data_IF_963274611471
#
_entry.id   IF_963274611471
#
_cell.length_a   1.000
_cell.length_b   1.000
_cell.length_c   1.000
_cell.angle_alpha   90.00
_cell.angle_beta   90.00
_cell.angle_gamma   90.00
#
_symmetry.space_group_name_H-M   'P 1'
#
loop_
_entity.id
_entity.type
_entity.pdbx_description
1 polymer ?
#
# COMPACT_ATOMS: atom_id res chain seq x y z
N UNK A 1 1.09 -19.49 -3.75
CA UNK A 1 1.54 -19.59 -2.68
C UNK A 1 2.76 -18.64 -2.22
N UNK A 2 2.08 -17.64 -1.29
CA UNK A 2 2.86 -16.77 -1.27
C UNK A 2 3.89 -16.59 0.18
N UNK A 3 4.92 -16.74 -0.07
CA UNK A 3 5.77 -16.60 1.58
C UNK A 3 5.57 -15.28 2.17
N UNK A 4 5.17 -15.77 3.37
CA UNK A 4 4.74 -14.85 4.44
C UNK A 4 5.43 -13.57 4.81
N UNK A 5 7.27 -13.67 4.71
CA UNK A 5 7.94 -12.97 4.62
C UNK A 5 7.78 -11.41 3.61
N UNK A 6 7.21 -12.00 1.88
CA UNK A 6 6.74 -11.23 0.98
C UNK A 6 6.61 -9.58 1.66
N UNK A 7 6.87 -8.91 0.83
CA UNK A 7 6.14 -7.61 0.56
C UNK A 7 5.42 -7.34 0.14
N UNK A 8 4.57 -8.70 -0.83
CA UNK A 8 2.95 -8.83 -1.13
C UNK A 8 1.98 -9.28 0.29
N UNK A 9 2.32 -10.15 0.99
CA UNK A 9 2.28 -10.98 1.73
C UNK A 9 2.04 -9.51 3.27
N UNK A 10 2.74 -8.56 3.36
CA UNK A 10 2.62 -7.42 4.10
C UNK A 10 1.35 -6.59 3.62
N UNK A 11 1.31 -5.79 2.21
CA UNK A 11 0.76 -5.68 1.39
C UNK A 11 -0.50 -5.96 2.08
N UNK A 12 -1.19 -7.36 1.79
CA UNK A 12 -2.38 -7.86 1.78
C UNK A 12 -2.78 -7.89 3.12
N UNK A 13 -2.44 -7.81 4.49
CA UNK A 13 -2.55 -8.11 5.62
C UNK A 13 -2.79 -6.28 5.82
N UNK A 14 -1.99 -5.32 5.26
CA UNK A 14 -3.07 -4.13 5.38
C UNK A 14 -4.15 -3.46 4.97
N UNK A 15 -3.87 -3.97 3.42
CA UNK A 15 -4.98 -4.05 2.89
C UNK A 15 -6.52 -4.53 3.29
N UNK A 16 -6.33 -6.33 4.43
CA UNK A 16 -7.50 -6.55 4.45
C UNK A 16 -7.46 -5.96 6.12
N UNK A 17 -6.95 -5.23 6.50
CA UNK A 17 -7.31 -4.23 7.59
C UNK A 17 -8.54 -3.38 7.17
N UNK A 18 -8.81 -2.80 6.05
CA UNK A 18 -9.19 -1.55 5.72
C UNK A 18 -10.66 -2.37 4.56
N UNK A 19 -10.55 -3.33 4.16
CA UNK A 19 -11.49 -3.68 3.40
C UNK A 19 -11.20 -5.40 3.46
N UNK A 20 -12.29 -6.21 3.23
CA UNK A 20 -12.54 -7.34 2.68
C UNK A 20 -11.88 -7.81 1.71
N UNK A 21 -10.92 -8.67 1.02
CA UNK A 21 -9.89 -8.80 0.25
C UNK A 21 -11.06 -9.17 -0.86
N UNK A 22 -12.12 -10.06 -0.71
CA UNK A 22 -13.02 -9.99 -2.03
C UNK A 22 -13.58 -9.13 -2.68
N UNK A 23 -13.17 -8.27 -2.05
CA UNK A 23 -13.21 -6.31 -3.00
C UNK A 23 -11.85 -5.77 -3.04
N UNK A 24 -10.94 -6.20 -2.67
CA UNK A 24 -10.03 -5.57 -2.93
C UNK A 24 -9.44 -5.86 -4.59
N UNK A 25 -9.26 -4.89 -5.28
CA UNK A 25 -9.20 -5.17 -6.67
C UNK A 25 -7.11 -4.96 -7.01
N UNK A 26 -6.90 -5.55 -7.53
CA UNK A 26 -4.93 -6.01 -7.76
C UNK A 26 -5.18 -5.84 -9.01
N UNK A 27 -4.20 -4.47 -9.35
CA UNK A 27 -4.21 -4.35 -11.41
C UNK A 27 -2.61 -4.54 -11.29
N UNK A 28 -1.96 -5.57 -12.11
CA UNK A 28 -0.56 -5.92 -12.32
C UNK A 28 -0.28 -5.09 -13.68
N UNK A 29 0.62 -4.40 -14.08
CA UNK A 29 1.17 -4.45 -15.62
C UNK A 29 2.04 -5.84 -15.90
N UNK A 30 1.78 -6.30 -17.14
CA UNK A 30 2.42 -7.21 -17.43
C UNK A 30 3.91 -6.29 -18.53
N UNK A 31 4.83 -7.13 -18.64
CA UNK A 31 6.03 -6.82 -19.21
C UNK A 31 5.89 -5.55 -20.66
N UNK A 32 5.92 -4.64 -20.80
CA UNK A 32 6.21 -3.81 -22.03
C UNK A 32 6.75 -2.74 -21.47
N UNK A 33 6.26 -1.84 -20.54
CA UNK A 33 6.99 -0.98 -19.67
C UNK A 33 7.84 -0.83 -18.40
N UNK A 34 7.86 -1.94 -17.80
CA UNK A 34 8.91 -2.00 -16.38
C UNK A 34 10.10 -3.17 -17.06
N UNK A 35 11.44 -1.71 -17.42
CA UNK A 35 12.97 -2.16 -17.00
C UNK A 35 13.24 -3.02 -16.02
N UNK A 36 13.14 -3.44 -15.61
CA UNK A 36 13.75 -3.79 -13.81
C UNK A 36 13.35 -5.49 -13.57
N UNK A 37 13.63 -6.49 -13.80
CA UNK A 37 14.56 -7.90 -13.69
C UNK A 37 13.18 -8.20 -12.48
N UNK A 38 13.24 -10.10 -12.84
CA UNK A 38 13.04 -11.13 -12.48
C UNK A 38 11.41 -11.45 -11.97
N UNK A 39 10.21 -11.50 -13.21
CA UNK A 39 9.45 -12.34 -12.79
C UNK A 39 8.49 -12.24 -12.02
N UNK A 40 8.37 -11.00 -10.86
CA UNK A 40 7.31 -10.98 -9.96
C UNK A 40 6.29 -9.77 -11.00
N UNK A 41 4.86 -10.09 -11.37
CA UNK A 41 4.07 -9.16 -11.99
C UNK A 41 4.11 -7.65 -10.79
N UNK A 42 4.64 -7.28 -11.50
CA UNK A 42 4.23 -5.88 -10.48
C UNK A 42 3.16 -4.86 -10.72
N UNK A 43 2.48 -5.17 -9.19
CA UNK A 43 1.25 -4.18 -9.06
C UNK A 43 1.67 -2.78 -9.19
N UNK A 44 0.64 -2.56 -10.83
CA UNK A 44 0.81 -0.98 -10.83
C UNK A 44 -0.62 -0.27 -9.73
N UNK A 45 -1.78 -0.77 -9.19
CA UNK A 45 -2.31 -0.47 -9.14
C UNK A 45 -3.17 -1.17 -8.39
N UNK A 46 -3.85 -0.39 -6.56
CA UNK A 46 -4.52 -1.25 -5.99
C UNK A 46 -6.30 0.21 -5.61
N UNK A 47 -7.13 -0.96 -5.83
CA UNK A 47 -8.37 -0.30 -5.38
C UNK A 47 -9.19 -1.19 -3.95
N UNK A 48 -9.79 -0.07 -3.92
CA UNK A 48 -10.59 -0.44 -2.32
C UNK A 48 -11.86 -0.25 -2.75
N UNK A 49 -12.76 -0.46 -3.48
CA UNK A 49 -14.05 0.19 -4.10
C UNK A 49 -15.01 0.69 -3.08
N UNK A 50 -15.19 -0.24 -2.27
CA UNK A 50 -16.22 0.42 -1.21
C UNK A 50 -15.59 1.36 -0.23
N UNK A 51 -14.27 1.70 -0.09
CA UNK A 51 -13.66 2.86 0.53
C UNK A 51 -13.72 3.72 -0.58
N UNK A 52 -13.65 3.76 -1.80
CA UNK A 52 -13.35 5.18 -3.32
C UNK A 52 -12.09 5.38 -2.92
N UNK A 53 -10.68 4.68 -2.42
CA UNK A 53 -9.85 4.80 -2.49
C UNK A 53 -8.80 4.00 -3.68
N UNK A 54 -8.03 4.43 -4.44
CA UNK A 54 -7.35 3.79 -5.33
C UNK A 54 -5.40 4.54 -4.81
N UNK A 55 -4.63 3.26 -5.26
CA UNK A 55 -3.36 3.32 -4.55
C UNK A 55 -2.52 2.96 -5.93
N UNK A 56 -2.00 3.81 -6.70
CA UNK A 56 -0.97 3.70 -8.20
C UNK A 56 0.51 3.26 -7.14
N UNK A 57 1.04 2.47 -8.12
CA UNK A 57 2.76 2.12 -7.41
C UNK A 57 3.35 3.11 -8.59
N UNK A 58 3.89 3.93 -7.82
CA UNK A 58 4.91 4.96 -8.27
C UNK A 58 6.81 4.87 -7.01
N UNK A 59 7.71 4.94 -8.03
CA UNK A 59 8.91 5.13 -7.66
C UNK A 59 8.92 6.13 -6.93
N UNK A 60 9.37 6.35 -5.36
CA UNK A 60 9.55 7.70 -4.63
C UNK A 60 11.12 7.67 -5.20
N UNK A 61 11.81 9.30 -4.62
CA UNK A 61 13.18 9.56 -5.27
C UNK A 61 14.23 9.10 -4.16
N UNK A 62 13.65 8.12 -3.49
CA UNK A 62 14.81 7.09 -2.54
C UNK A 62 14.80 5.95 -3.20
N UNK A 63 14.38 5.68 -4.31
CA UNK A 63 14.21 4.40 -5.52
C UNK A 63 13.27 3.39 -4.69
N UNK A 64 12.63 3.91 -3.65
CA UNK A 64 11.85 3.02 -3.13
C UNK A 64 10.26 3.26 -3.63
N UNK A 65 9.77 1.37 -4.30
CA UNK A 65 8.19 1.78 -4.59
C UNK A 65 7.09 1.75 -3.92
N UNK A 66 6.40 2.55 -3.95
CA UNK A 66 5.20 3.27 -2.66
C UNK A 66 4.15 3.38 -3.94
N UNK A 67 3.12 2.94 -2.76
CA UNK A 67 1.51 3.16 -3.36
C UNK A 67 0.86 4.26 -3.01
N UNK A 68 0.60 5.33 -4.04
CA UNK A 68 0.26 6.83 -3.49
C UNK A 68 -1.26 6.57 -3.59
N UNK A 69 -1.82 7.16 -2.86
CA UNK A 69 -3.63 7.43 -3.19
C UNK A 69 -3.23 8.43 -4.12
N UNK A 70 -4.46 8.36 -5.04
CA UNK A 70 -5.30 9.50 -6.21
C UNK A 70 -6.05 10.21 -5.55
N UNK A 71 -6.77 9.78 -4.48
CA UNK A 71 -7.74 10.65 -4.01
C UNK A 71 -6.92 11.77 -2.73
N UNK A 72 -5.90 11.55 -2.44
CA UNK A 72 -4.87 12.29 -1.42
C UNK A 72 -3.66 12.65 -2.00
N UNK A 73 -3.31 13.53 -2.74
CA UNK A 73 -2.14 13.76 -3.58
C UNK A 73 -0.81 13.88 -2.14
N UNK A 74 -0.08 13.67 -2.67
CA UNK A 74 1.41 13.35 -1.77
C UNK A 74 1.20 12.27 -0.72
N UNK A 75 0.19 11.79 -0.52
CA UNK A 75 -0.11 10.59 0.74
C UNK A 75 -0.10 9.41 0.03
N UNK A 76 0.73 8.06 0.99
CA UNK A 76 0.91 6.76 0.28
C UNK A 76 1.11 5.98 1.59
N UNK A 77 0.33 4.68 0.90
CA UNK A 77 0.43 3.47 2.11
C UNK A 77 1.61 3.42 3.12
N UNK A 78 1.53 3.72 4.17
CA UNK A 78 2.65 3.30 5.15
C UNK A 78 2.55 2.86 6.12
N UNK A 79 3.42 2.07 6.56
CA UNK A 79 3.50 1.46 8.05
C UNK A 79 4.44 1.55 8.82
N UNK A 80 3.71 2.91 9.82
CA UNK A 80 5.12 3.53 10.85
C UNK A 80 4.41 2.80 12.29
N UNK A 81 6.06 2.96 13.04
CA UNK A 81 5.69 1.85 14.11
C UNK A 81 6.44 3.08 15.39
N UNK A 82 5.70 3.47 15.67
CA UNK A 82 5.97 4.35 17.22
C UNK A 82 5.01 4.24 18.36
N UNK A 83 5.38 4.44 19.58
CA UNK A 83 4.88 4.57 20.83
C UNK A 83 3.32 4.98 20.74
N UNK A 84 3.35 6.47 20.27
CA UNK A 84 2.65 7.19 20.34
C UNK A 84 1.18 6.97 18.81
N UNK A 85 1.74 6.36 17.85
CA UNK A 85 0.92 5.89 16.98
C UNK A 85 0.44 4.46 17.47
N UNK A 86 1.07 3.66 18.18
CA UNK A 86 0.38 2.55 18.40
C UNK A 86 -0.95 2.83 19.50
N UNK A 87 -0.59 3.90 20.42
CA UNK A 87 -1.56 4.66 21.61
C UNK A 87 -2.81 5.19 20.66
N UNK A 88 -2.54 6.01 19.61
CA UNK A 88 -3.41 6.50 18.66
C UNK A 88 -4.60 5.28 17.62
N UNK A 89 -3.74 4.22 17.61
CA UNK A 89 -4.43 3.30 16.69
C UNK A 89 -5.33 2.21 17.92
N UNK A 90 -4.70 2.44 19.06
CA UNK A 90 -5.68 1.48 19.86
C UNK A 90 -7.04 1.47 20.14
N UNK A 91 -7.82 1.05 19.44
CA UNK A 91 -9.25 0.86 19.18
C UNK A 91 -9.60 1.14 17.84
N UNK A 92 -8.67 1.37 16.74
CA UNK A 92 -9.16 1.43 15.91
C UNK A 92 -7.85 0.40 15.05
N UNK A 93 -9.15 -1.29 14.73
CA UNK A 93 -8.42 -2.04 14.26
C UNK A 93 -8.53 -2.07 12.47
N UNK A 94 -9.09 -1.41 12.31
CA UNK A 94 -9.35 -1.10 10.91
C UNK A 94 -9.11 0.34 10.47
N UNK A 95 -8.05 0.71 10.32
CA UNK A 95 -7.56 2.03 9.69
C UNK A 95 -6.35 1.77 8.82
N UNK A 96 -6.05 2.47 7.89
CA UNK A 96 -5.01 2.58 6.94
C UNK A 96 -4.19 3.54 7.31
N UNK A 97 -2.94 3.13 7.71
CA UNK A 97 -1.86 4.84 7.54
C UNK A 97 -1.55 5.10 6.76
N UNK A 98 -1.60 6.67 6.14
CA UNK A 98 -1.03 7.46 5.26
C UNK A 98 0.18 7.99 5.84
N UNK A 99 1.44 8.16 4.81
CA UNK A 99 2.40 8.87 5.05
C UNK A 99 2.95 9.77 4.19
N UNK A 100 3.19 11.07 4.39
CA UNK A 100 3.65 11.55 3.23
C UNK A 100 5.34 11.51 2.66
N UNK A 101 5.74 12.17 1.95
CA UNK A 101 7.12 12.05 2.55
C UNK A 101 8.33 12.78 2.94
N UNK A 102 7.70 13.62 4.12
CA UNK A 102 7.75 13.82 4.92
C UNK A 102 8.13 12.89 6.60
N UNK A 103 7.27 11.85 5.93
CA UNK A 103 7.18 10.94 6.64
C UNK A 103 5.93 11.05 8.34
N UNK A 104 5.41 12.48 7.92
CA UNK A 104 4.12 12.77 8.86
C UNK A 104 2.87 11.76 8.52
N UNK A 105 2.55 10.99 9.70
CA UNK A 105 1.15 10.00 9.77
C UNK A 105 -0.23 10.60 9.74
N UNK A 106 -1.29 10.27 8.58
CA UNK A 106 -1.84 10.52 8.47
C UNK A 106 -3.41 9.38 8.96
#
# INVERSE_FOLDING_TARGET
YVPESSALSQLVQLLARAEDLAHVLLWSATEAEAAGSDGDALLALVELPRLKLSFEARVSADGTVRFYSQEHAGLYLGTLRCARLDSLLKGLPHALVLLNDEADAF
#
